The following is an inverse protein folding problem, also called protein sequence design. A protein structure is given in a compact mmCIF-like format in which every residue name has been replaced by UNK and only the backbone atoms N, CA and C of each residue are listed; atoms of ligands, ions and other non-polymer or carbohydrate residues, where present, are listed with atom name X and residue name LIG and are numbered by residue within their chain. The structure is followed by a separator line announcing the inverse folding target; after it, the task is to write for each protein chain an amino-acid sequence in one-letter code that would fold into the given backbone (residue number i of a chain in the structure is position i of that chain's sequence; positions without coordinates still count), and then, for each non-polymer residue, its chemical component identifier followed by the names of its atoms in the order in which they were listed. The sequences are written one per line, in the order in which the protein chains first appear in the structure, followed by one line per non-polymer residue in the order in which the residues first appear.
data_IF_469083423056
#
_entry.id   IF_469083423056
#
_cell.length_a   1.000
_cell.length_b   1.000
_cell.length_c   1.000
_cell.angle_alpha   90.00
_cell.angle_beta   90.00
_cell.angle_gamma   90.00
#
_symmetry.space_group_name_H-M   'P 1'
#
loop_
_entity.id
_entity.type
_entity.pdbx_description
1 polymer ?
#
# COMPACT_ATOMS: atom_id res chain seq x y z
N UNK A 1 44.88 -27.18 -11.35
CA UNK A 1 44.22 -25.65 -11.10
C UNK A 1 45.59 -24.82 -11.02
N UNK A 2 45.88 -23.73 -11.26
CA UNK A 2 46.95 -23.05 -11.16
C UNK A 2 47.01 -22.54 -9.39
N UNK A 3 48.33 -22.05 -8.75
CA UNK A 3 48.24 -21.87 -7.45
C UNK A 3 47.64 -20.33 -7.39
N UNK A 4 47.36 -19.35 -8.38
CA UNK A 4 46.82 -18.40 -8.39
C UNK A 4 44.96 -18.05 -8.92
N UNK A 5 44.78 -19.09 -8.72
CA UNK A 5 42.96 -19.29 -9.32
C UNK A 5 42.02 -20.51 -8.94
N UNK A 6 40.88 -19.92 -8.09
CA UNK A 6 39.49 -21.46 -7.81
C UNK A 6 40.25 -21.59 -6.60
N UNK A 7 41.65 -21.26 -5.77
CA UNK A 7 41.93 -21.54 -4.81
C UNK A 7 40.88 -22.19 -3.40
N UNK A 8 40.20 -20.84 -3.65
CA UNK A 8 39.02 -20.89 -1.90
C UNK A 8 37.77 -21.30 -2.80
N UNK A 9 37.18 -21.86 -4.18
CA UNK A 9 36.45 -22.84 -4.59
C UNK A 9 36.40 -24.19 -4.27
N UNK A 10 35.54 -24.40 -3.60
CA UNK A 10 35.48 -26.28 -3.48
C UNK A 10 34.63 -27.08 -4.28
N UNK A 11 34.03 -26.64 -4.78
CA UNK A 11 33.08 -27.22 -6.53
C UNK A 11 31.99 -25.99 -7.46
N UNK A 12 32.85 -26.12 -8.38
CA UNK A 12 31.15 -25.52 -9.37
C UNK A 12 30.09 -26.01 -10.45
N UNK A 13 28.99 -26.00 -9.96
CA UNK A 13 28.02 -26.88 -10.74
C UNK A 13 26.73 -25.79 -11.07
N UNK A 14 26.65 -26.08 -12.36
CA UNK A 14 25.79 -25.81 -13.25
C UNK A 14 24.00 -25.30 -12.61
N UNK A 15 23.81 -24.27 -12.90
CA UNK A 15 22.43 -23.71 -12.77
C UNK A 15 21.36 -23.81 -13.52
N UNK A 16 20.19 -24.55 -13.30
CA UNK A 16 19.14 -24.20 -14.58
C UNK A 16 19.01 -23.09 -15.20
N UNK A 17 19.12 -22.79 -16.10
CA UNK A 17 18.30 -21.39 -16.96
C UNK A 17 17.05 -20.41 -16.63
N UNK A 18 17.26 -19.53 -16.44
CA UNK A 18 15.97 -19.06 -16.60
C UNK A 18 14.36 -19.04 -17.49
N UNK A 19 15.20 -19.52 -18.99
CA UNK A 19 14.38 -19.84 -19.69
C UNK A 19 14.02 -21.11 -20.00
N UNK A 20 14.74 -22.37 -19.40
CA UNK A 20 14.18 -23.20 -19.21
C UNK A 20 13.09 -23.59 -17.66
N UNK A 21 13.44 -22.78 -16.80
CA UNK A 21 12.66 -23.11 -15.53
C UNK A 21 11.08 -22.37 -16.16
N UNK A 22 11.80 -21.02 -16.64
CA UNK A 22 10.24 -20.32 -16.88
C UNK A 22 9.19 -20.55 -18.48
N UNK A 23 10.17 -21.89 -18.88
CA UNK A 23 9.32 -22.85 -19.74
C UNK A 23 8.84 -23.75 -19.15
N UNK A 24 9.62 -24.68 -18.25
CA UNK A 24 8.96 -26.18 -17.26
C UNK A 24 7.47 -24.71 -16.11
N UNK A 25 7.69 -23.68 -15.90
CA UNK A 25 6.73 -23.23 -15.09
C UNK A 25 6.17 -21.91 -15.67
N UNK A 26 5.55 -21.77 -16.73
CA UNK A 26 5.21 -20.76 -17.02
C UNK A 26 4.62 -19.81 -16.16
N UNK A 27 4.28 -18.22 -16.43
CA UNK A 27 3.63 -17.39 -15.65
C UNK A 27 1.91 -17.88 -15.84
N UNK A 28 1.19 -18.06 -15.09
CA UNK A 28 -0.15 -18.60 -15.51
C UNK A 28 -1.50 -17.16 -15.33
N UNK A 29 -0.72 -16.16 -14.81
CA UNK A 29 -1.57 -15.15 -14.07
C UNK A 29 -0.82 -13.85 -14.46
N UNK A 30 -0.42 -13.76 -16.11
CA UNK A 30 0.48 -12.39 -15.98
C UNK A 30 -0.27 -11.43 -15.74
N UNK A 31 -1.53 -11.24 -16.39
CA UNK A 31 -2.43 -9.91 -16.52
C UNK A 31 -2.44 -9.59 -14.60
N UNK A 32 -3.21 -10.26 -13.93
CA UNK A 32 -3.06 -9.96 -12.71
C UNK A 32 -2.08 -9.14 -12.18
N UNK A 33 -1.01 -9.83 -11.82
CA UNK A 33 0.36 -9.17 -11.70
C UNK A 33 0.46 -8.15 -12.48
N UNK A 34 0.14 -7.74 -13.59
CA UNK A 34 0.40 -6.20 -14.23
C UNK A 34 -0.78 -5.50 -13.41
N UNK A 35 -2.23 -5.71 -12.94
CA UNK A 35 -3.15 -5.09 -12.24
C UNK A 35 -2.57 -5.08 -11.26
N UNK A 36 -2.17 -5.74 -10.20
CA UNK A 36 -1.40 -5.43 -9.12
C UNK A 36 -0.71 -4.56 -9.21
N UNK A 37 0.63 -4.40 -10.04
CA UNK A 37 1.65 -3.68 -10.00
C UNK A 37 1.02 -2.29 -10.09
N UNK A 38 -0.11 -2.15 -11.24
CA UNK A 38 -0.53 -0.53 -11.38
C UNK A 38 -1.34 0.18 -10.18
N UNK A 39 -2.29 -0.91 -9.73
CA UNK A 39 -2.98 -0.94 -8.24
C UNK A 39 -1.37 -0.27 -7.08
N UNK A 40 -0.68 -0.59 -7.04
CA UNK A 40 0.21 -0.04 -6.11
C UNK A 40 0.42 1.22 -6.16
N UNK A 41 0.87 1.03 -7.58
CA UNK A 41 1.74 2.77 -8.56
C UNK A 41 0.11 3.90 -8.22
N UNK A 42 -0.79 3.14 -8.14
CA UNK A 42 -2.11 3.92 -8.48
C UNK A 42 -2.35 4.57 -6.36
N UNK A 43 -1.99 3.60 -5.74
CA UNK A 43 -1.69 3.91 -3.90
C UNK A 43 -1.05 4.75 -3.40
N UNK A 44 0.52 5.00 -4.60
CA UNK A 44 1.37 5.06 -4.31
C UNK A 44 1.39 7.33 -4.97
N UNK A 45 0.07 7.24 -5.63
CA UNK A 45 -0.26 8.51 -6.81
C UNK A 45 -1.21 9.24 -5.83
N UNK A 46 -1.67 8.43 -4.92
CA UNK A 46 -3.10 9.14 -4.47
C UNK A 46 -4.24 8.91 -5.61
N UNK A 47 -4.51 7.66 -6.21
CA UNK A 47 -5.10 7.44 -7.38
C UNK A 47 -6.02 6.29 -7.07
N UNK A 48 -5.80 5.90 -6.00
CA UNK A 48 -6.53 4.63 -5.40
C UNK A 48 -6.22 4.99 -3.80
N UNK A 49 -6.99 5.77 -2.88
CA UNK A 49 -7.58 5.93 -2.10
C UNK A 49 -7.13 4.43 -0.52
N UNK A 50 -6.88 2.89 -1.36
CA UNK A 50 -7.06 1.76 -0.21
C UNK A 50 -5.13 1.97 0.38
N UNK A 51 -5.37 1.56 1.36
CA UNK A 51 -4.11 1.13 2.32
C UNK A 51 -3.03 0.06 1.56
N UNK A 52 -2.11 0.07 1.49
CA UNK A 52 -1.17 -1.31 1.01
C UNK A 52 -1.09 -2.12 2.29
N UNK A 53 -1.01 -2.92 1.98
CA UNK A 53 -0.65 -3.86 3.14
C UNK A 53 0.69 -5.10 2.54
N UNK A 54 1.63 -5.33 3.13
CA UNK A 54 2.75 -6.38 2.76
C UNK A 54 3.03 -7.48 4.33
N UNK A 55 1.82 -8.24 3.52
CA UNK A 55 2.26 -9.14 5.18
C UNK A 55 2.19 -10.75 4.52
N UNK A 56 2.94 -11.09 5.54
CA UNK A 56 3.19 -12.73 5.98
C UNK A 56 4.56 -13.13 6.81
N UNK A 57 5.14 -14.50 6.19
CA UNK A 57 5.93 -15.20 7.05
C UNK A 57 7.02 -14.14 7.04
N UNK A 58 8.45 -14.05 8.08
CA UNK A 58 9.37 -13.79 7.79
C UNK A 58 10.31 -13.88 6.23
N UNK A 59 10.25 -15.40 6.18
CA UNK A 59 10.82 -16.25 5.18
C UNK A 59 10.00 -17.24 5.09
N UNK A 60 9.92 -17.61 4.00
CA UNK A 60 9.46 -19.19 3.67
C UNK A 60 10.57 -20.09 3.77
N UNK A 61 9.50 -21.48 4.35
CA UNK A 61 10.66 -22.71 4.35
C UNK A 61 9.68 -24.25 4.29
N UNK A 62 8.37 -24.05 3.86
CA UNK A 62 7.84 -24.92 3.32
C UNK A 62 7.10 -24.12 2.55
N UNK A 63 6.86 -24.52 0.85
CA UNK A 63 5.86 -24.07 -0.02
C UNK A 63 4.37 -24.72 0.56
N UNK A 64 4.06 -25.30 1.35
CA UNK A 64 3.16 -26.21 1.24
C UNK A 64 2.02 -25.31 2.59
N UNK A 65 2.76 -24.81 3.56
CA UNK A 65 2.46 -24.25 4.60
C UNK A 65 2.13 -22.55 4.36
N UNK A 66 2.77 -22.34 3.05
CA UNK A 66 2.62 -21.10 2.75
C UNK A 66 1.20 -20.81 1.77
N UNK A 67 1.38 -22.12 1.30
CA UNK A 67 0.10 -22.27 0.08
C UNK A 67 -1.13 -21.99 1.33
N UNK A 68 -1.19 -22.86 2.47
CA UNK A 68 -2.36 -22.83 3.40
C UNK A 68 -2.09 -21.59 4.21
N UNK A 69 -0.80 -20.42 4.66
CA UNK A 69 -0.97 -19.42 4.81
C UNK A 69 -1.70 -18.36 4.01
N UNK A 70 -1.51 -18.73 2.58
CA UNK A 70 -2.04 -17.78 1.23
C UNK A 70 -3.50 -17.96 1.36
N UNK A 71 -4.20 -19.23 1.41
CA UNK A 71 -5.58 -19.87 1.63
C UNK A 71 -6.33 -18.83 2.54
N UNK A 72 -5.61 -18.74 3.71
CA UNK A 72 -6.47 -18.00 5.24
C UNK A 72 -6.19 -16.51 4.98
N UNK A 73 -4.94 -16.05 3.75
CA UNK A 73 -4.54 -14.67 3.91
C UNK A 73 -5.87 -14.25 2.25
N UNK A 74 -6.58 -15.19 2.07
CA UNK A 74 -7.87 -15.15 1.08
C UNK A 74 -8.53 -14.42 1.45
N UNK A 75 -8.76 -14.94 2.59
CA UNK A 75 -10.11 -14.52 3.03
C UNK A 75 -10.08 -13.27 3.75
N UNK A 76 -9.19 -13.02 4.14
CA UNK A 76 -8.65 -11.78 4.92
C UNK A 76 -8.81 -10.90 3.85
N UNK A 77 -7.93 -10.49 2.74
CA UNK A 77 -8.08 -10.17 1.40
C UNK A 77 -9.37 -9.87 0.87
N UNK A 78 -10.03 -10.67 0.89
CA UNK A 78 -12.31 -10.56 0.26
C UNK A 78 -12.81 -9.65 1.23
N UNK A 79 -12.33 -9.24 2.41
CA UNK A 79 -13.15 -9.04 3.43
C UNK A 79 -12.55 -7.20 3.46
N UNK A 80 -11.62 -7.20 3.34
CA UNK A 80 -10.59 -5.83 3.28
C UNK A 80 -10.40 -5.43 2.07
N UNK A 81 -11.30 -6.16 1.03
CA UNK A 81 -10.57 -5.27 -0.09
C UNK A 81 -11.17 -3.87 -0.54
N UNK A 82 -11.65 -3.22 -0.24
CA UNK A 82 -12.76 -2.09 -0.47
C UNK A 82 -11.19 -1.11 0.26
N UNK A 83 -10.55 -1.38 0.81
CA UNK A 83 -10.03 -0.63 1.93
C UNK A 83 -8.29 -0.68 1.98
N UNK A 84 -8.58 -2.04 2.08
CA UNK A 84 -6.64 -2.15 1.89
C UNK A 84 -6.37 -3.32 0.79
N UNK A 85 -5.47 -2.87 0.19
CA UNK A 85 -4.77 -3.65 -0.91
C UNK A 85 -3.98 -4.35 -0.63
N UNK A 86 -4.46 -5.84 0.25
CA UNK A 86 -3.60 -7.17 0.25
C UNK A 86 -2.13 -7.53 -0.75
N UNK A 87 -1.00 -7.71 -0.04
CA UNK A 87 -0.22 -8.51 -0.79
C UNK A 87 0.96 -9.12 -0.08
N UNK A 88 0.75 -10.52 -0.48
CA UNK A 88 1.35 -11.75 0.60
C UNK A 88 2.80 -11.86 0.17
N UNK A 89 3.96 -11.26 1.69
CA UNK A 89 4.61 -11.51 1.54
C UNK A 89 5.53 -12.86 1.40
N UNK A 90 6.34 -12.84 0.22
CA UNK A 90 6.95 -14.26 0.15
C UNK A 90 8.09 -14.29 -0.09
N UNK A 91 8.84 -14.02 0.96
CA UNK A 91 10.65 -14.22 0.97
C UNK A 91 11.37 -15.61 0.82
N UNK A 92 12.30 -16.07 -0.04
CA UNK A 92 12.72 -17.17 0.21
C UNK A 92 14.08 -16.89 1.32
N UNK A 93 14.65 -15.77 1.46
CA UNK A 93 15.85 -15.91 2.69
C UNK A 93 16.04 -14.64 3.21
N UNK A 94 16.06 -14.84 4.94
CA UNK A 94 16.50 -13.95 5.75
C UNK A 94 18.30 -13.70 5.55
N UNK A 95 19.23 -12.88 5.13
CA UNK A 95 20.35 -12.26 4.96
C UNK A 95 21.08 -12.27 6.51
N UNK A 96 21.46 -13.03 6.75
CA UNK A 96 22.75 -13.34 8.01
C UNK A 96 23.81 -13.01 7.87
N UNK A 97 24.87 -12.11 8.68
CA UNK A 97 25.87 -12.37 9.11
C UNK A 97 26.56 -13.27 9.65
N UNK A 98 26.11 -14.46 10.42
CA UNK A 98 26.59 -15.50 11.16
C UNK A 98 25.57 -16.77 10.55
N UNK A 99 26.42 -17.70 10.62
CA UNK A 99 25.96 -18.93 10.11
C UNK A 99 23.91 -19.36 10.27
N UNK A 100 24.02 -20.15 9.35
CA UNK A 100 22.25 -20.59 9.20
C UNK A 100 22.16 -20.64 8.26
N UNK A 101 20.32 -21.41 8.11
CA UNK A 101 19.64 -21.52 6.88
C UNK A 101 19.60 -20.37 5.98
N UNK A 102 20.31 -20.56 4.93
CA UNK A 102 20.48 -19.89 3.51
C UNK A 102 19.31 -19.25 2.60
N UNK A 103 17.95 -19.91 2.99
CA UNK A 103 16.70 -19.66 2.40
C UNK A 103 16.22 -20.68 1.49
N UNK A 104 14.90 -20.76 1.12
CA UNK A 104 14.30 -21.58 0.24
C UNK A 104 14.93 -22.12 -1.23
N UNK A 105 15.80 -20.70 -1.52
CA UNK A 105 16.29 -21.03 -2.90
C UNK A 105 17.25 -21.58 -3.00
N UNK A 106 17.71 -21.02 -1.85
CA UNK A 106 19.61 -21.57 -1.64
C UNK A 106 19.69 -23.15 -0.75
N UNK A 107 18.81 -23.45 -0.38
CA UNK A 107 18.93 -24.47 0.61
C UNK A 107 17.28 -25.34 1.26
N UNK A 108 16.68 -25.79 -0.14
CA UNK A 108 15.27 -25.96 -0.16
C UNK A 108 15.01 -27.62 0.44
N UNK A 109 16.02 -27.68 0.85
CA UNK A 109 15.80 -29.05 2.01
C UNK A 109 16.34 -28.88 3.34
N UNK A 110 16.69 -27.45 3.44
CA UNK A 110 17.23 -27.51 5.25
C UNK A 110 18.37 -28.43 5.70
N UNK A 111 19.20 -28.88 4.60
CA UNK A 111 19.99 -29.78 5.12
C UNK A 111 21.36 -30.02 3.99
N UNK A 112 21.63 -28.72 4.01
CA UNK A 112 23.25 -28.14 3.69
C UNK A 112 23.48 -28.60 1.79
N UNK A 113 22.21 -29.68 0.91
CA UNK A 113 22.72 -29.71 0.26
C UNK A 113 23.21 -28.98 -0.78
N UNK A 114 22.57 -28.11 -0.89
CA UNK A 114 22.65 -26.51 -1.73
C UNK A 114 22.04 -26.57 -3.05
N UNK A 115 20.74 -27.38 -3.26
CA UNK A 115 20.36 -27.61 -4.95
C UNK A 115 19.43 -26.21 -5.05
N UNK A 116 20.26 -25.43 -5.59
CA UNK A 116 19.41 -23.98 -5.82
C UNK A 116 18.60 -24.57 -7.04
N UNK A 117 18.84 -25.08 -8.17
CA UNK A 117 17.90 -25.40 -9.38
C UNK A 117 16.62 -26.00 -8.74
N UNK A 118 16.65 -27.22 -7.49
CA UNK A 118 15.01 -27.43 -6.85
C UNK A 118 14.74 -26.20 -6.40
N UNK A 119 15.36 -25.48 -5.80
CA UNK A 119 15.15 -24.39 -4.99
C UNK A 119 14.17 -22.76 -5.81
N UNK A 120 14.73 -22.78 -7.15
CA UNK A 120 14.30 -21.87 -7.60
C UNK A 120 12.70 -22.59 -8.64
N UNK A 121 12.94 -23.96 -8.28
CA UNK A 121 11.77 -24.51 -8.92
C UNK A 121 10.61 -24.33 -8.15
N UNK A 122 10.83 -24.91 -6.85
CA UNK A 122 9.95 -24.35 -5.86
C UNK A 122 9.49 -22.81 -5.85
N UNK A 123 10.12 -22.29 -5.58
CA UNK A 123 10.18 -20.82 -5.28
C UNK A 123 9.25 -20.19 -6.12
N UNK A 124 9.50 -20.48 -7.80
CA UNK A 124 8.97 -20.24 -9.08
C UNK A 124 6.79 -20.79 -8.63
N UNK A 125 7.07 -22.49 -8.45
CA UNK A 125 6.10 -22.92 -8.30
C UNK A 125 4.67 -22.32 -7.22
N UNK A 126 5.25 -22.41 -6.43
CA UNK A 126 4.78 -21.33 -5.11
C UNK A 126 4.16 -20.00 -5.41
N UNK A 127 4.61 -19.37 -5.89
CA UNK A 127 4.51 -17.65 -6.39
C UNK A 127 3.43 -17.72 -7.68
N UNK A 128 3.29 -18.72 -8.52
CA UNK A 128 2.30 -19.17 -9.62
C UNK A 128 1.28 -19.43 -8.96
N UNK A 129 1.11 -20.38 -8.23
CA UNK A 129 0.20 -20.71 -7.20
C UNK A 129 -0.54 -19.55 -6.49
N UNK A 130 0.43 -18.80 -5.66
CA UNK A 130 -0.22 -17.58 -4.74
C UNK A 130 -1.07 -16.79 -6.04
N UNK A 131 -0.23 -16.51 -6.75
CA UNK A 131 -1.16 -16.01 -7.75
C UNK A 131 -2.25 -16.16 -8.92
N UNK A 132 -1.97 -17.29 -8.98
CA UNK A 132 -3.51 -18.26 -9.15
C UNK A 132 -4.33 -18.28 -8.65
N UNK A 133 -4.56 -17.76 -7.02
CA UNK A 133 -4.96 -17.87 -6.15
C UNK A 133 -5.85 -16.38 -6.27
N UNK A 134 -5.31 -15.25 -7.01
CA UNK A 134 -5.60 -13.96 -7.20
C UNK A 134 -4.55 -13.40 -5.64
N UNK A 135 -4.03 -13.84 -5.17
CA UNK A 135 -3.14 -12.92 -4.56
C UNK A 135 -1.74 -12.34 -4.71
N UNK A 136 -1.77 -11.29 -4.95
CA UNK A 136 -0.44 -10.65 -5.49
C UNK A 136 0.89 -11.11 -4.32
N UNK A 137 2.29 -11.11 -4.98
CA UNK A 137 3.52 -11.59 -3.78
C UNK A 137 4.15 -10.58 -4.15
N UNK A 138 4.54 -10.22 -3.14
CA UNK A 138 6.07 -9.45 -2.63
C UNK A 138 7.16 -10.21 -2.01
N UNK A 139 8.33 -9.88 -2.53
CA UNK A 139 9.47 -10.51 -2.42
C UNK A 139 10.98 -9.10 -2.08
N UNK A 140 12.19 -9.64 -1.70
CA UNK A 140 12.91 -9.06 -1.24
C UNK A 140 14.11 -9.39 -2.63
N UNK A 141 14.95 -8.86 -3.20
CA UNK A 141 15.59 -8.39 -3.62
C UNK A 141 17.17 -8.52 -3.22
N UNK A 142 18.18 -9.58 -3.20
CA UNK A 142 19.25 -10.32 -2.38
C UNK A 142 20.53 -10.18 -3.30
N UNK A 143 20.19 -10.54 -4.48
CA UNK A 143 21.19 -10.38 -5.83
C UNK A 143 20.58 -10.42 -6.71
N UNK A 144 21.57 -10.44 -7.88
CA UNK A 144 21.38 -10.08 -9.50
C UNK A 144 21.09 -11.04 -10.36
N UNK A 145 21.05 -12.21 -10.06
CA UNK A 145 20.54 -13.47 -10.67
C UNK A 145 19.25 -13.91 -10.77
N UNK A 146 18.46 -14.38 -9.59
CA UNK A 146 17.06 -14.76 -9.22
C UNK A 146 16.43 -14.13 -9.60
N UNK A 147 16.55 -12.60 -9.82
CA UNK A 147 15.02 -11.95 -10.57
C UNK A 147 14.69 -12.76 -12.11
N UNK A 148 16.01 -12.86 -12.81
CA UNK A 148 15.38 -13.38 -13.98
C UNK A 148 14.63 -14.56 -14.18
N UNK A 149 14.77 -15.01 -12.58
CA UNK A 149 13.98 -16.54 -12.86
C UNK A 149 12.34 -16.22 -11.78
N UNK A 150 12.35 -14.74 -11.64
CA UNK A 150 10.94 -15.17 -10.46
C UNK A 150 9.86 -13.85 -11.27
N UNK A 151 11.01 -12.63 -10.99
CA UNK A 151 10.29 -10.71 -11.13
C UNK A 151 9.23 -11.03 -11.87
N UNK A 152 8.89 -11.95 -12.99
CA UNK A 152 8.00 -11.96 -13.57
C UNK A 152 6.22 -12.38 -13.19
N UNK A 153 6.53 -12.76 -11.41
CA UNK A 153 5.55 -13.55 -10.87
C UNK A 153 5.62 -12.57 -9.59
N UNK A 154 5.87 -10.76 -9.73
CA UNK A 154 6.47 -10.41 -8.71
C UNK A 154 5.72 -9.21 -8.70
N UNK A 155 4.57 -8.38 -7.81
CA UNK A 155 3.96 -7.41 -7.71
C UNK A 155 4.30 -6.11 -6.94
N UNK A 156 5.77 -6.53 -5.99
CA UNK A 156 6.06 -5.59 -5.29
C UNK A 156 7.63 -6.58 -4.68
N UNK A 157 8.44 -4.94 -4.81
CA UNK A 157 9.88 -5.44 -4.34
C UNK A 157 10.71 -4.71 -3.54
N UNK A 158 10.98 -5.19 -1.99
CA UNK A 158 11.90 -4.35 -1.05
C UNK A 158 13.26 -4.76 -1.51
N UNK A 159 14.32 -3.92 -1.42
CA UNK A 159 15.82 -3.53 -1.12
C UNK A 159 15.90 -3.46 0.23
N UNK A 160 16.62 -4.38 0.96
CA UNK A 160 16.88 -4.53 2.27
C UNK A 160 18.00 -3.70 2.63
N UNK A 161 17.70 -3.35 3.63
CA UNK A 161 18.65 -2.16 4.75
C UNK A 161 20.11 -2.48 4.42
N UNK A 162 20.44 -3.97 4.40
CA UNK A 162 21.68 -3.66 4.22
C UNK A 162 22.26 -3.86 2.41
N UNK A 163 21.48 -3.36 1.74
CA UNK A 163 21.99 -3.81 0.64
C UNK A 163 21.16 -2.41 -0.08
N UNK A 164 20.51 -1.60 0.56
CA UNK A 164 20.00 0.16 0.25
C UNK A 164 21.34 0.84 -0.47
N UNK A 165 22.41 0.75 0.42
CA UNK A 165 23.36 1.22 -0.28
C UNK A 165 24.60 0.78 -1.29
N UNK A 166 24.36 -0.33 -1.71
CA UNK A 166 24.73 -1.30 -3.13
C UNK A 166 24.46 -1.06 -4.39
N UNK A 167 25.60 0.00 -4.54
CA UNK A 167 25.07 0.26 -6.15
C UNK A 167 24.44 -0.85 -7.39
N UNK A 168 25.08 -2.09 -7.38
CA UNK A 168 24.18 -3.27 -7.89
C UNK A 168 23.26 -3.28 -7.86
N UNK A 169 22.53 -3.09 -6.37
CA UNK A 169 20.98 -3.50 -5.98
C UNK A 169 20.42 -2.53 -6.55
N UNK A 170 20.88 -0.76 -6.66
CA UNK A 170 20.21 0.01 -7.07
C UNK A 170 19.91 -0.30 -8.49
N UNK A 171 21.41 -0.27 -9.48
CA UNK A 171 21.28 -0.79 -10.41
C UNK A 171 20.03 -1.63 -11.06
N UNK A 172 20.49 -2.67 -10.42
CA UNK A 172 19.01 -3.94 -10.61
C UNK A 172 17.67 -2.96 -10.35
N UNK A 173 17.04 -2.24 -9.36
CA UNK A 173 15.72 -2.00 -8.87
C UNK A 173 15.44 -0.99 -9.81
N UNK A 174 16.54 -0.33 -11.25
CA UNK A 174 16.22 1.01 -11.75
C UNK A 174 15.48 -0.49 -12.64
N UNK A 175 15.41 -1.49 -13.60
CA UNK A 175 15.53 -2.19 -14.27
C UNK A 175 14.33 -3.59 -14.16
N UNK A 176 14.42 -3.72 -13.15
CA UNK A 176 12.65 -4.12 -12.29
C UNK A 176 11.23 -3.51 -12.68
N UNK A 177 10.92 -4.80 -12.70
CA UNK A 177 9.31 -3.88 -13.37
C UNK A 177 8.19 -3.59 -12.37
N UNK A 178 8.48 -4.25 -11.06
CA UNK A 178 7.84 -3.67 -9.92
C UNK A 178 7.81 -1.88 -9.20
N UNK A 179 7.04 -1.54 -8.44
CA UNK A 179 7.11 -0.57 -7.28
C UNK A 179 8.38 -1.47 -6.51
N UNK A 180 9.21 -0.40 -6.03
CA UNK A 180 10.56 -0.71 -5.22
C UNK A 180 10.32 -0.04 -3.96
N UNK A 181 10.09 -0.43 -2.60
CA UNK A 181 10.36 -0.12 -1.52
C UNK A 181 11.89 -0.02 -1.07
N UNK A 182 12.48 0.98 -0.79
CA UNK A 182 14.36 0.74 -0.12
C UNK A 182 13.96 1.05 1.46
N UNK A 183 14.87 0.11 2.49
CA UNK A 183 14.32 0.27 3.67
C UNK A 183 15.38 0.87 3.99
N UNK A 184 15.59 1.84 5.10
CA UNK A 184 16.74 3.09 5.32
C UNK A 184 17.54 1.66 6.48
N UNK A 185 18.64 1.93 6.59
CA UNK A 185 20.12 1.13 6.65
C UNK A 185 19.63 0.72 8.34
N UNK A 186 20.18 -0.36 8.69
CA UNK A 186 20.02 -0.55 10.17
C UNK A 186 20.61 0.48 11.15
N UNK A 187 21.36 1.47 10.61
CA UNK A 187 21.69 2.45 11.32
C UNK A 187 20.81 4.01 11.59
N UNK A 188 19.69 3.66 10.76
CA UNK A 188 18.45 4.75 10.65
C UNK A 188 18.49 5.58 9.36
N UNK A 189 19.87 5.85 8.68
CA UNK A 189 20.56 6.98 7.87
C UNK A 189 19.43 7.36 7.08
N UNK A 190 18.22 7.87 6.61
CA UNK A 190 16.94 7.60 5.65
C UNK A 190 17.62 8.63 4.20
N UNK A 191 18.73 8.96 4.69
CA UNK A 191 19.69 9.90 3.45
C UNK A 191 19.76 9.00 2.25
N UNK A 192 20.31 7.33 2.56
CA UNK A 192 20.84 6.93 1.73
C UNK A 192 19.79 5.54 1.32
N UNK A 193 18.95 6.27 1.53
CA UNK A 193 17.28 5.11 1.13
C UNK A 193 16.32 6.44 -0.53
N UNK A 194 16.62 7.39 0.30
CA UNK A 194 16.63 8.66 -0.75
C UNK A 194 17.67 8.82 -1.80
N UNK A 195 18.53 8.49 -1.60
CA UNK A 195 19.39 8.50 -2.62
C UNK A 195 19.63 7.55 -3.60
N UNK A 196 19.10 6.14 -2.86
CA UNK A 196 18.56 5.18 -3.55
C UNK A 196 17.75 5.25 -5.04
N UNK A 197 16.39 6.20 -4.04
CA UNK A 197 15.08 6.44 -5.26
C UNK A 197 16.01 7.24 -6.48
N UNK A 198 16.56 8.52 -5.91
CA UNK A 198 17.19 8.56 -7.09
C UNK A 198 18.30 8.59 -7.92
N UNK A 199 18.67 7.69 -7.48
CA UNK A 199 19.58 6.88 -8.24
C UNK A 199 18.96 5.63 -9.11
N UNK A 200 17.99 5.22 -8.72
CA UNK A 200 16.91 4.40 -9.53
C UNK A 200 15.48 4.86 -11.09
N UNK A 201 15.94 6.51 -10.39
CA UNK A 201 14.88 7.32 -11.72
C UNK A 201 15.36 7.38 -13.08
N UNK A 202 17.39 7.32 -12.62
CA UNK A 202 18.03 7.44 -13.68
C UNK A 202 18.76 5.97 -14.88
N UNK A 203 18.81 6.07 -16.08
CA UNK A 203 19.18 5.18 -16.50
C UNK A 203 20.66 4.61 -16.02
N UNK A 204 20.95 3.29 -16.32
CA UNK A 204 21.91 2.65 -15.63
C UNK A 204 22.64 1.28 -16.28
N UNK A 205 23.58 1.26 -17.12
CA UNK A 205 24.62 0.08 -17.51
C UNK A 205 24.91 -0.57 -16.25
N UNK A 206 24.94 -2.02 -16.08
CA UNK A 206 25.45 -3.12 -15.56
C UNK A 206 25.33 -4.20 -15.84
N UNK A 207 26.34 -5.09 -15.61
CA UNK A 207 26.62 -6.74 -16.07
C UNK A 207 25.57 -7.30 -15.05
N UNK A 208 24.72 -8.32 -16.28
CA UNK A 208 24.38 -9.53 -15.26
C UNK A 208 23.63 -10.77 -16.28
N UNK A 209 22.41 -11.48 -16.25
CA UNK A 209 22.52 -12.38 -17.50
C UNK A 209 21.37 -11.97 -17.77
N UNK A 210 21.23 -12.83 -19.22
CA UNK A 210 20.21 -12.56 -19.83
C UNK A 210 19.08 -13.97 -19.45
N UNK A 211 18.25 -14.94 -20.42
CA UNK A 211 17.26 -15.82 -19.83
C UNK A 211 17.93 -17.12 -20.17
N UNK A 212 18.84 -17.10 -21.31
CA UNK A 212 20.21 -18.24 -21.55
C UNK A 212 20.92 -18.40 -20.63
N UNK A 213 20.96 -17.59 -19.27
CA UNK A 213 21.99 -18.08 -18.43
C UNK A 213 23.45 -16.98 -18.87
N UNK A 214 23.79 -16.47 -20.00
CA UNK A 214 24.62 -15.54 -20.50
C UNK A 214 25.17 -14.18 -19.81
N UNK A 215 26.32 -14.00 -19.26
CA UNK A 215 26.54 -12.53 -19.10
C UNK A 215 25.95 -11.85 -19.77
N UNK A 216 25.60 -10.55 -19.96
CA UNK A 216 25.03 -9.75 -20.85
C UNK A 216 24.89 -8.14 -20.05
N UNK A 217 25.45 -6.82 -21.08
CA UNK A 217 25.23 -5.86 -20.24
C UNK A 217 23.48 -5.28 -20.38
N UNK A 218 23.18 -5.02 -19.58
CA UNK A 218 22.01 -4.59 -19.33
C UNK A 218 21.84 -3.01 -19.42
N UNK A 219 21.08 -2.29 -20.37
CA UNK A 219 20.61 -1.10 -20.18
C UNK A 219 19.36 -1.06 -19.54
N UNK A 220 19.39 -0.13 -18.84
CA UNK A 220 17.48 0.41 -17.98
C UNK A 220 17.09 1.57 -18.12
N UNK A 221 15.63 1.70 -18.16
CA UNK A 221 15.25 2.82 -18.45
C UNK A 221 15.08 4.25 -17.40
N UNK A 222 15.36 3.73 -16.26
CA UNK A 222 15.03 4.57 -15.32
C UNK A 222 13.39 3.56 -14.62
N UNK A 223 13.27 3.46 -13.04
CA UNK A 223 12.14 3.44 -12.33
C UNK A 223 11.59 4.60 -11.82
N UNK A 224 10.81 5.06 -11.51
CA UNK A 224 9.96 5.87 -11.32
C UNK A 224 9.21 5.93 -9.87
N UNK A 225 8.82 4.35 -9.70
CA UNK A 225 7.99 3.58 -8.76
C UNK A 225 8.57 3.52 -7.13
N UNK A 226 9.50 3.81 -6.49
CA UNK A 226 10.54 4.04 -5.42
C UNK A 226 9.38 4.77 -4.46
N UNK A 227 9.63 4.15 -3.13
CA UNK A 227 9.17 4.25 -2.46
C UNK A 227 10.15 4.00 -1.14
N UNK A 228 9.98 4.71 0.05
CA UNK A 228 10.71 4.29 1.77
C UNK A 228 9.81 3.35 2.12
N UNK A 229 10.93 2.28 2.83
CA UNK A 229 10.40 1.95 3.73
C UNK A 229 10.86 1.93 5.58
N UNK A 230 10.01 2.68 6.14
CA UNK A 230 10.45 2.98 7.53
C UNK A 230 10.44 1.40 8.53
N UNK A 231 12.13 1.40 9.11
CA UNK A 231 11.85 -0.33 9.77
C UNK A 231 12.54 -0.22 11.01
N UNK A 232 12.80 0.76 11.58
CA UNK A 232 13.33 1.40 12.60
C UNK A 232 14.80 1.12 12.58
N UNK A 233 15.99 1.30 13.51
CA UNK A 233 17.46 1.47 13.58
C UNK A 233 17.87 0.35 14.73
N UNK A 234 19.03 0.68 15.01
CA UNK A 234 19.88 -0.27 16.04
C UNK A 234 19.42 0.67 17.28
N UNK A 235 19.38 1.92 17.07
CA UNK A 235 19.24 3.01 18.24
C UNK A 235 17.54 2.95 18.75
N UNK A 236 16.48 2.88 17.84
CA UNK A 236 15.47 2.99 17.84
C UNK A 236 14.27 2.82 16.84
N UNK A 237 13.32 2.92 17.60
CA UNK A 237 11.70 2.82 16.92
C UNK A 237 12.13 4.19 15.42
N UNK A 238 11.38 4.43 14.71
CA UNK A 238 11.39 5.30 13.53
C UNK A 238 9.81 5.02 12.76
N UNK A 239 8.35 4.89 13.53
CA UNK A 239 7.13 5.41 13.23
C UNK A 239 6.37 6.06 13.67
N UNK A 240 7.12 6.85 14.67
CA UNK A 240 6.20 7.62 15.53
C UNK A 240 5.81 8.77 14.61
N UNK A 241 5.03 10.04 14.97
CA UNK A 241 4.63 11.23 14.22
C UNK A 241 5.58 11.69 13.79
N UNK A 242 6.61 12.34 14.73
CA UNK A 242 7.73 13.06 14.77
C UNK A 242 8.54 12.96 13.94
N UNK A 243 9.15 11.58 14.43
CA UNK A 243 9.92 10.85 13.11
C UNK A 243 9.66 10.84 11.90
N UNK A 244 8.11 10.59 11.66
CA UNK A 244 7.48 10.48 10.00
C UNK A 244 7.67 11.57 9.61
N UNK A 245 7.60 12.56 10.55
CA UNK A 245 7.31 14.49 9.67
C UNK A 245 8.76 14.93 9.75
N UNK A 246 9.97 14.66 9.81
CA UNK A 246 10.93 14.80 10.05
C UNK A 246 11.68 14.06 8.43
N UNK A 247 11.37 12.55 8.56
CA UNK A 247 11.75 11.76 7.09
C UNK A 247 11.00 12.23 5.81
N UNK A 248 9.52 12.86 6.11
CA UNK A 248 8.78 13.89 5.23
C UNK A 248 9.52 14.93 4.45
N UNK A 249 9.86 15.61 5.64
CA UNK A 249 10.50 16.75 5.07
C UNK A 249 11.79 16.48 4.42
N UNK A 250 12.88 15.45 4.62
CA UNK A 250 14.13 15.02 4.17
C UNK A 250 13.56 15.03 2.99
N UNK A 251 12.56 14.07 2.45
CA UNK A 251 12.22 13.39 1.14
C UNK A 251 12.21 14.26 0.54
N UNK A 252 10.84 15.53 0.84
CA UNK A 252 10.18 16.77 0.47
C UNK A 252 11.90 18.11 -0.15
N UNK A 253 12.30 18.14 0.46
CA UNK A 253 13.81 18.79 0.76
C UNK A 253 14.82 18.35 -0.42
N UNK A 254 14.46 17.17 -1.05
CA UNK A 254 15.30 16.39 -2.23
C UNK A 254 14.73 16.39 -3.24
N UNK A 255 13.11 16.85 -3.39
CA UNK A 255 12.25 16.96 -4.57
C UNK A 255 11.71 15.48 -5.07
N UNK A 256 11.57 14.73 -4.15
CA UNK A 256 10.67 13.53 -4.38
C UNK A 256 9.34 13.63 -3.50
N UNK A 257 8.48 12.86 -4.18
CA UNK A 257 7.53 12.78 -3.59
C UNK A 257 7.23 11.43 -2.38
N UNK A 258 6.45 11.78 -1.60
CA UNK A 258 6.57 11.55 0.02
C UNK A 258 5.93 10.10 -0.22
N UNK A 259 6.19 8.89 -0.18
CA UNK A 259 5.76 7.69 -0.12
C UNK A 259 6.32 6.73 0.92
N UNK A 260 5.50 6.42 1.85
CA UNK A 260 6.28 5.58 3.05
C UNK A 260 5.36 4.21 2.92
N UNK A 261 6.76 3.26 3.27
CA UNK A 261 5.97 2.18 4.03
C UNK A 261 6.11 1.90 5.39
N UNK A 262 5.38 1.46 6.56
CA UNK A 262 6.27 1.66 7.69
C UNK A 262 6.12 -0.40 7.99
N UNK A 263 7.28 -1.15 8.13
CA UNK A 263 7.61 -2.11 8.87
C UNK A 263 7.26 -2.02 10.41
N UNK A 264 6.52 -2.94 10.61
CA UNK A 264 5.93 -2.82 11.82
C UNK A 264 6.64 -4.05 12.82
N UNK A 265 7.63 -4.81 12.56
CA UNK A 265 8.39 -5.89 12.68
C UNK A 265 9.88 -5.31 13.37
N UNK A 266 11.16 -5.73 13.30
CA UNK A 266 12.36 -5.68 13.14
C UNK A 266 12.67 -4.32 13.79
N UNK A 267 13.14 -3.32 13.70
CA UNK A 267 13.76 -2.28 14.67
C UNK A 267 12.46 -1.29 15.31
N UNK A 268 11.48 -1.25 14.75
CA UNK A 268 10.18 -0.77 15.00
C UNK A 268 10.03 -1.72 15.76
N UNK A 269 9.34 -2.69 16.29
CA UNK A 269 8.66 -3.66 17.09
C UNK A 269 10.55 -3.99 18.51
N UNK A 270 11.68 -3.61 18.15
CA UNK A 270 12.38 -4.27 19.34
C UNK A 270 13.19 -5.14 18.95
N UNK A 271 12.71 -6.10 17.81
CA UNK A 271 12.71 -7.54 18.11
C UNK A 271 11.80 -8.29 18.28
N UNK A 272 10.85 -7.38 19.40
CA UNK A 272 9.75 -8.62 19.84
C UNK A 272 8.40 -8.43 18.96
N UNK A 273 8.10 -9.70 17.94
CA UNK A 273 7.23 -9.50 17.13
C UNK A 273 5.24 -8.97 18.33
N UNK A 274 4.93 -9.45 19.42
CA UNK A 274 4.12 -9.24 20.08
C UNK A 274 3.94 -7.14 19.82
N UNK A 275 5.12 -6.51 19.89
CA UNK A 275 5.20 -4.97 19.69
C UNK A 275 4.63 -4.68 18.55
N UNK A 276 4.53 -6.12 17.36
CA UNK A 276 3.92 -5.59 16.10
C UNK A 276 2.47 -4.61 16.30
N UNK A 277 1.83 -4.83 16.83
CA UNK A 277 0.56 -4.41 17.50
C UNK A 277 0.80 -2.87 18.02
N UNK A 278 1.58 -2.11 18.57
CA UNK A 278 2.10 -0.92 18.75
C UNK A 278 2.21 -0.23 18.08
N UNK A 279 2.71 -0.35 16.96
CA UNK A 279 3.19 0.26 15.75
C UNK A 279 2.28 0.84 14.42
N UNK A 280 1.37 -1.02 14.73
CA UNK A 280 -0.33 -0.47 14.13
C UNK A 280 -1.13 0.74 14.51
N UNK A 281 -1.13 0.25 15.61
CA UNK A 281 -1.61 1.27 16.21
C UNK A 281 -1.36 2.79 16.29
N UNK A 282 -0.05 2.92 16.34
CA UNK A 282 0.52 4.29 15.60
C UNK A 282 0.19 4.98 14.14
N UNK A 283 0.41 3.78 13.17
CA UNK A 283 0.40 4.00 12.25
C UNK A 283 -1.21 4.18 11.99
N UNK A 284 -2.45 3.64 12.87
CA UNK A 284 -3.85 3.80 12.61
C UNK A 284 -4.37 5.33 12.70
N UNK A 285 -3.24 5.30 14.33
CA UNK A 285 -3.54 7.26 15.14
C UNK A 285 -3.16 8.26 13.36
N UNK A 286 -2.13 8.19 13.08
CA UNK A 286 -1.65 8.78 11.91
C UNK A 286 -2.59 9.22 10.86
N UNK A 287 -2.96 7.92 10.24
CA UNK A 287 -4.41 7.78 8.84
C UNK A 287 -5.54 8.77 9.78
N UNK A 288 -5.89 8.43 10.83
CA UNK A 288 -7.04 9.05 11.63
C UNK A 288 -6.53 11.22 11.96
N UNK A 289 -5.69 10.98 11.62
CA UNK A 289 -4.88 12.63 11.55
C UNK A 289 -4.77 12.80 10.05
N UNK A 290 -5.36 12.09 9.17
CA UNK A 290 -5.13 12.99 7.69
C UNK A 290 -3.64 12.52 7.38
N UNK A 291 -2.68 11.66 7.83
CA UNK A 291 -1.61 11.66 7.19
C UNK A 291 -1.36 11.14 6.08
N UNK A 292 -1.04 12.18 4.92
CA UNK A 292 -1.21 11.43 3.77
C UNK A 292 0.20 10.46 2.93
N UNK A 293 1.50 10.52 4.01
CA UNK A 293 2.55 10.41 3.28
C UNK A 293 2.78 8.75 3.70
N UNK A 294 2.00 8.15 4.61
CA UNK A 294 2.02 6.31 4.45
C UNK A 294 0.79 5.83 3.88
N UNK A 295 1.57 5.38 3.01
CA UNK A 295 0.98 4.69 1.87
C UNK A 295 1.15 3.37 2.20
N UNK A 296 1.57 2.38 2.96
CA UNK A 296 1.29 0.96 3.34
C UNK A 296 1.97 0.66 4.81
N UNK A 297 2.03 -0.45 5.07
CA UNK A 297 2.80 -1.18 6.12
C UNK A 297 2.85 -2.72 5.63
N UNK A 298 4.10 -2.89 6.51
CA UNK A 298 4.75 -4.54 6.15
C UNK A 298 4.89 -5.06 7.58
N UNK A 299 4.04 -6.15 7.46
CA UNK A 299 3.76 -7.33 8.74
C UNK A 299 4.25 -8.37 8.36
N UNK A 300 5.09 -8.91 9.38
CA UNK A 300 5.31 -10.33 9.32
C UNK A 300 4.18 -11.11 10.48
N UNK A 301 3.82 -11.77 9.73
CA UNK A 301 2.80 -12.45 10.00
C UNK A 301 3.04 -14.31 9.41
N UNK A 302 2.46 -15.43 10.34
CA UNK A 302 2.76 -16.83 9.90
C UNK A 302 1.21 -17.36 10.41
N UNK A 303 1.01 -18.65 10.14
CA UNK A 303 -0.24 -19.35 10.45
C UNK A 303 -0.01 -19.67 12.05
N UNK A 304 1.10 -19.66 12.61
CA UNK A 304 1.01 -19.94 14.47
C UNK A 304 2.24 -18.38 14.79
N UNK A 305 2.38 -17.90 16.03
CA UNK A 305 3.33 -17.30 16.58
C UNK A 305 4.39 -17.59 16.56
N UNK A 306 5.82 -16.91 16.78
CA UNK A 306 6.84 -17.05 17.72
C UNK A 306 8.00 -17.53 16.35
N UNK A 307 8.79 -17.98 16.78
CA UNK A 307 10.00 -18.71 15.61
C UNK A 307 10.23 -19.90 16.41
N UNK A 308 10.70 -20.58 16.08
CA UNK A 308 11.54 -22.40 15.89
C UNK A 308 13.26 -22.01 15.50
N UNK A 309 13.87 -22.71 16.58
CA UNK A 309 15.48 -23.16 15.18
C UNK A 309 15.33 -23.75 14.26
N UNK A 310 16.18 -23.76 13.32
CA UNK A 310 16.15 -24.33 12.12
C UNK A 310 16.43 -26.31 11.87
N UNK A 311 15.52 -27.29 11.27
CA UNK A 311 15.73 -28.39 11.16
C UNK A 311 14.86 -28.82 10.14
N UNK A 312 15.72 -29.98 9.78
CA UNK A 312 14.57 -31.07 8.70
C UNK A 312 13.53 -30.55 9.06
N UNK A 313 12.62 -30.69 7.65
CA UNK A 313 11.31 -30.19 7.93
C UNK A 313 9.85 -30.75 8.33
N UNK A 314 10.74 -32.43 8.80
CA UNK A 314 9.47 -33.11 9.34
C UNK A 314 9.25 -33.29 10.93
N UNK A 315 10.51 -32.13 11.25
CA UNK A 315 11.02 -32.01 12.58
C UNK A 315 10.58 -30.60 13.18
N UNK A 316 9.99 -29.72 12.01
CA UNK A 316 9.44 -27.94 12.59
C UNK A 316 8.21 -28.69 12.82
N UNK A 317 7.74 -27.01 13.93
CA UNK A 317 6.30 -27.40 14.09
C UNK A 317 5.67 -26.44 12.73
N UNK A 318 4.84 -27.35 12.59
CA UNK A 318 3.58 -26.63 11.30
C UNK A 318 3.39 -25.12 11.81
N UNK A 319 3.77 -24.12 10.75
CA UNK A 319 3.21 -22.91 10.84
C UNK A 319 3.80 -22.16 11.22
N UNK A 320 4.74 -22.66 11.78
CA UNK A 320 5.97 -21.61 12.81
C UNK A 320 7.57 -20.77 12.13
N UNK A 321 7.62 -19.87 11.78
CA UNK A 321 8.84 -19.10 11.52
C UNK A 321 10.31 -19.85 12.03
N UNK A 322 11.24 -20.59 10.94
CA UNK A 322 12.43 -20.70 11.29
C UNK A 322 13.38 -18.85 11.36
N UNK A 323 12.64 -18.24 11.67
CA UNK A 323 14.06 -16.76 10.99
C UNK A 323 13.42 -16.10 12.32
N UNK A 324 13.04 -14.92 11.75
CA UNK A 324 12.25 -13.65 12.51
C UNK A 324 10.99 -14.75 13.42
N UNK A 325 10.54 -14.04 14.69
CA UNK A 325 9.12 -14.50 14.80
C UNK A 325 8.30 -13.27 14.44
N UNK A 326 7.13 -14.35 14.01
CA UNK A 326 6.15 -13.64 13.31
C UNK A 326 4.73 -13.42 14.12
N UNK A 327 3.51 -12.83 14.05
CA UNK A 327 2.32 -12.53 15.42
C UNK A 327 1.59 -14.21 14.49
N UNK A 328 0.77 -14.49 14.83
CA UNK A 328 -0.22 -15.47 14.27
C UNK A 328 -1.15 -14.86 13.11
N UNK A 329 -2.26 -15.67 12.74
CA UNK A 329 -3.51 -14.81 11.86
C UNK A 329 -4.08 -14.75 12.48
N UNK A 330 -4.72 -14.84 13.88
CA UNK A 330 -5.64 -13.52 14.60
C UNK A 330 -5.49 -12.51 15.10
N UNK A 331 -3.99 -12.46 15.44
CA UNK A 331 -3.73 -10.92 15.42
C UNK A 331 -3.14 -10.25 13.91
N UNK A 332 -3.03 -11.32 13.00
CA UNK A 332 -2.87 -10.66 11.68
C UNK A 332 -4.55 -9.75 11.64
N UNK A 333 -5.61 -10.73 11.86
CA UNK A 333 -6.66 -10.27 11.46
C UNK A 333 -6.90 -8.92 12.35
N UNK A 334 -6.64 -9.14 14.00
CA UNK A 334 -6.97 -7.90 14.39
C UNK A 334 -6.27 -6.51 13.37
N UNK A 335 -4.99 -7.09 13.25
CA UNK A 335 -4.12 -5.85 12.47
C UNK A 335 -4.82 -4.76 11.42
N UNK A 336 -5.40 -5.82 11.02
CA UNK A 336 -5.81 -5.43 9.25
C UNK A 336 -6.99 -4.74 9.44
N UNK A 337 -8.27 -5.32 10.45
CA UNK A 337 -9.17 -4.62 11.02
C UNK A 337 -8.98 -3.28 11.30
N UNK A 338 -7.54 -3.36 12.31
CA UNK A 338 -7.47 -1.58 13.44
C UNK A 338 -7.24 -0.81 11.78
N UNK A 339 -6.45 -1.39 10.85
CA UNK A 339 -6.28 -0.59 9.49
C UNK A 339 -7.35 -0.35 8.58
N UNK A 340 -8.05 -1.18 8.72
CA UNK A 340 -9.48 -1.20 7.53
C UNK A 340 -10.37 -0.04 7.81
N UNK A 341 -10.47 0.26 9.70
CA UNK A 341 -11.31 1.43 10.13
C UNK A 341 -10.62 2.66 10.17
N UNK A 342 -9.50 2.73 10.16
CA UNK A 342 -8.24 3.63 9.80
C UNK A 342 -8.66 4.34 8.51
N UNK A 343 -8.75 3.28 7.70
CA UNK A 343 -8.20 3.57 6.07
C UNK A 343 -9.79 4.24 5.63
N UNK A 344 -10.98 3.71 6.51
CA UNK A 344 -11.94 4.45 5.80
C UNK A 344 -12.45 5.67 6.54
N UNK A 345 -11.96 5.79 8.10
CA UNK A 345 -12.31 6.73 8.30
C UNK A 345 -11.27 8.13 7.91
N UNK A 346 -9.86 7.61 7.60
CA UNK A 346 -9.09 8.36 6.82
C UNK A 346 -9.76 9.24 5.62
N UNK A 347 -10.69 8.21 4.34
CA UNK A 347 -10.80 8.62 3.01
C UNK A 347 -12.42 9.23 3.39
N UNK A 348 -13.35 9.06 4.46
CA UNK A 348 -14.31 9.55 4.54
C UNK A 348 -13.75 11.38 5.44
N UNK A 349 -13.12 11.98 6.33
CA UNK A 349 -12.50 12.47 6.59
C UNK A 349 -11.86 13.72 5.57
N UNK A 350 -11.24 12.70 4.29
CA UNK A 350 -10.58 13.68 3.19
C UNK A 350 -11.75 13.99 2.23
N UNK A 351 -12.87 13.08 2.36
CA UNK A 351 -13.68 13.53 1.20
C UNK A 351 -14.68 14.60 2.07
N UNK A 352 -15.03 14.88 3.19
CA UNK A 352 -15.47 15.88 3.90
C UNK A 352 -14.29 17.21 4.25
N UNK A 353 -13.64 17.08 3.78
CA UNK A 353 -11.98 18.57 3.75
C UNK A 353 -12.51 18.48 2.50
N UNK A 354 -12.46 18.02 1.63
CA UNK A 354 -12.67 18.69 -0.18
C UNK A 354 -13.54 19.09 -0.09
N UNK A 355 -15.01 18.39 0.20
CA UNK A 355 -16.12 18.94 0.19
C UNK A 355 -16.09 20.58 1.06
N UNK A 356 -15.70 20.64 2.20
CA UNK A 356 -15.49 22.20 2.76
C UNK A 356 -14.62 22.87 1.74
N UNK A 357 -14.10 22.46 1.21
CA UNK A 357 -12.87 23.27 0.37
C UNK A 357 -13.76 24.26 -0.99
N UNK A 358 -14.86 22.75 -1.11
CA UNK A 358 -15.41 23.36 -2.58
C UNK A 358 -16.66 24.30 -2.03
N UNK A 359 -16.99 24.37 -1.18
CA UNK A 359 -18.29 24.47 -0.41
C UNK A 359 -17.59 26.34 -0.36
N UNK A 360 -16.57 26.50 0.43
CA UNK A 360 -15.65 27.78 0.67
C UNK A 360 -15.55 28.92 -0.45
N UNK A 361 -15.29 28.10 -1.87
CA UNK A 361 -15.07 28.39 -2.81
C UNK A 361 -16.21 28.98 -3.74
N UNK A 362 -17.39 28.32 -3.48
CA UNK A 362 -18.58 28.70 -3.69
C UNK A 362 -19.50 29.89 -3.11
N UNK A 363 -19.31 29.68 -1.73
CA UNK A 363 -19.96 30.60 -0.88
C UNK A 363 -18.87 32.10 -1.31
N UNK A 364 -17.39 32.04 -1.22
CA UNK A 364 -16.74 33.60 -1.49
C UNK A 364 -17.42 33.69 -2.96
N UNK A 365 -17.85 33.07 -4.14
CA UNK A 365 -17.93 33.42 -5.25
C UNK A 365 -19.55 33.88 -5.36
N UNK A 366 -20.37 33.90 -4.40
CA UNK A 366 -22.04 33.83 -4.33
C UNK A 366 -21.84 35.18 -3.44
N UNK A 367 -21.25 35.62 -1.81
CA UNK A 367 -20.76 37.05 -1.89
C UNK A 367 -20.26 37.81 -3.13
N UNK A 368 -19.26 37.65 -3.71
CA UNK A 368 -19.04 38.30 -4.66
C UNK A 368 -20.17 38.88 -5.46
N UNK A 369 -20.92 37.86 -6.00
CA UNK A 369 -21.94 38.40 -6.70
C UNK A 369 -23.22 38.97 -6.18
N UNK A 370 -23.48 38.67 -5.04
CA UNK A 370 -24.37 39.37 -4.26
C UNK A 370 -24.14 40.79 -3.82
N UNK A 371 -22.68 41.19 -3.95
CA UNK A 371 -22.31 42.24 -4.03
C UNK A 371 -22.35 42.93 -5.03
N UNK A 372 -22.87 42.65 -6.24
CA UNK A 372 -22.98 42.89 -7.50
C UNK A 372 -24.19 43.70 -7.78
N UNK A 373 -24.45 44.79 -8.47
CA UNK A 373 -25.88 44.93 -9.49
C UNK A 373 -26.55 43.50 -10.07
N UNK A 374 -27.66 43.29 -9.39
CA UNK A 374 -28.04 42.04 -10.02
C UNK A 374 -28.24 42.19 -11.59
N UNK A 375 -27.92 41.89 -12.78
CA UNK A 375 -28.32 41.80 -13.68
C UNK A 375 -29.05 40.58 -14.65
N UNK A 376 -29.21 40.19 -15.27
CA UNK A 376 -29.35 38.92 -16.07
C UNK A 376 -27.81 37.80 -16.25
N UNK A 377 -26.66 38.03 -16.35
CA UNK A 377 -25.93 37.22 -16.19
C UNK A 377 -25.56 36.90 -14.84
N UNK A 378 -25.48 38.01 -13.79
CA UNK A 378 -25.30 37.67 -12.81
C UNK A 378 -26.64 36.60 -11.99
N UNK A 379 -27.55 37.02 -12.39
CA UNK A 379 -28.65 35.81 -11.83
C UNK A 379 -28.49 34.35 -12.67
N UNK A 380 -27.65 34.44 -13.89
CA UNK A 380 -27.35 33.30 -14.70
C UNK A 380 -26.80 32.53 -13.88
N UNK A 381 -25.48 33.37 -13.61
CA UNK A 381 -24.03 32.66 -12.35
C UNK A 381 -24.33 32.59 -10.95
N UNK A 382 -25.25 32.99 -10.63
CA UNK A 382 -26.08 32.60 -9.00
C UNK A 382 -26.47 31.02 -9.32
N UNK A 383 -27.85 31.15 -10.73
CA UNK A 383 -28.66 29.82 -10.60
C UNK A 383 -27.19 28.55 -10.92
N UNK A 384 -26.22 28.78 -11.41
CA UNK A 384 -24.96 28.24 -11.41
C UNK A 384 -24.25 27.62 -10.03
N UNK A 385 -24.09 28.55 -9.75
CA UNK A 385 -23.71 28.26 -8.68
C UNK A 385 -24.50 27.38 -7.08
N UNK A 386 -25.28 28.04 -7.38
CA UNK A 386 -26.48 27.31 -6.10
C UNK A 386 -27.10 25.66 -6.15
N UNK A 387 -27.05 25.66 -7.94
CA UNK A 387 -27.63 24.40 -8.61
C UNK A 387 -26.35 23.43 -7.90
N UNK A 388 -24.93 23.81 -7.89
CA UNK A 388 -23.89 23.27 -7.89
C UNK A 388 -23.22 23.10 -6.65
N UNK A 389 -24.07 24.15 -5.08
CA UNK A 389 -24.05 23.69 -3.66
C UNK A 389 -24.71 22.61 -3.50
N UNK A 390 -26.37 23.23 -4.45
CA UNK A 390 -26.99 21.39 -3.94
C UNK A 390 -27.02 20.53 -4.67
N UNK A 391 -25.64 19.92 -5.62
CA UNK A 391 -25.46 18.64 -6.11
C UNK A 391 -24.04 18.35 -4.98
N UNK A 392 -23.85 19.20 -4.65
CA UNK A 392 -22.23 18.78 -3.50
C UNK A 392 -23.14 18.54 -2.34
N UNK A 393 -24.24 18.94 -1.70
CA UNK A 393 -25.28 18.64 -1.15
C UNK A 393 -25.80 17.09 -0.62
N UNK A 394 -26.14 16.94 -2.02
CA UNK A 394 -26.63 15.39 -2.84
C UNK A 394 -25.06 14.17 -2.29
N UNK A 395 -24.23 15.03 -2.88
CA UNK A 395 -23.04 14.01 -2.28
C UNK A 395 -22.61 13.55 -0.78
N UNK A 396 -23.05 15.18 -0.06
CA UNK A 396 -22.49 14.62 1.41
C UNK A 396 -23.33 14.25 2.17
N UNK A 397 -24.96 14.22 1.32
CA UNK A 397 -25.78 13.11 2.07
C UNK A 397 -25.63 11.69 1.48
N UNK A 398 -24.90 11.98 0.01
CA UNK A 398 -24.83 10.39 -0.26
C UNK A 398 -23.76 9.48 0.67
N UNK A 399 -22.56 10.44 0.98
CA UNK A 399 -21.61 9.95 1.80
C UNK A 399 -21.94 9.52 3.55
N UNK A 400 -22.64 10.29 3.89
CA UNK A 400 -23.49 10.01 5.01
C UNK A 400 -24.51 8.72 5.46
N UNK A 401 -25.13 9.03 4.07
CA UNK A 401 -26.31 8.21 4.31
C UNK A 401 -25.86 6.77 3.59
N UNK A 402 -24.56 5.98 3.20
CA UNK A 402 -24.41 5.01 3.16
C UNK A 402 -25.14 3.83 4.03
N UNK A 403 -24.69 4.77 5.78
CA UNK A 403 -25.72 4.02 7.19
C UNK A 403 -27.31 4.12 7.17
N UNK A 404 -27.84 4.96 6.21
CA UNK A 404 -29.44 5.00 6.45
C UNK A 404 -30.00 5.13 5.24
N UNK A 405 -30.46 4.27 4.85
CA UNK A 405 -31.42 4.04 3.16
C UNK A 405 -32.49 4.67 3.10
N UNK A 406 -33.07 5.18 3.93
CA UNK A 406 -34.22 5.52 4.16
C UNK A 406 -34.72 6.94 4.29
N UNK A 407 -33.39 7.84 4.46
CA UNK A 407 -32.97 9.54 4.20
C UNK A 407 -32.21 9.11 2.93
N UNK A 408 -31.36 8.37 2.44
CA UNK A 408 -30.81 8.66 0.71
C UNK A 408 -32.16 8.67 0.40
N UNK A 409 -33.23 7.66 -0.03
CA UNK A 409 -34.35 7.98 -0.56
C UNK A 409 -35.38 8.97 -0.91
N UNK A 410 -35.24 9.86 0.38
CA UNK A 410 -35.91 10.57 1.31
C UNK A 410 -35.53 11.91 -0.08
N UNK A 411 -33.83 12.14 0.36
CA UNK A 411 -33.28 13.25 -0.51
C UNK A 411 -33.11 12.73 -2.22
N UNK A 412 -33.46 11.57 -2.64
CA UNK A 412 -34.00 11.40 -3.86
C UNK A 412 -34.79 11.57 -4.54
N UNK A 413 -35.97 11.90 -3.48
CA UNK A 413 -37.35 11.58 -3.79
C UNK A 413 -37.59 13.36 -4.43
N UNK A 414 -37.87 13.63 -5.19
CA UNK A 414 -38.86 14.88 -6.41
C UNK A 414 -38.54 16.30 -5.84
N UNK A 415 -38.29 17.12 -5.95
CA UNK A 415 -38.49 18.99 -5.73
C UNK A 415 -39.51 18.93 -4.86
N UNK A 416 -40.59 18.26 -5.10
CA UNK A 416 -42.25 18.35 -4.49
C UNK A 416 -42.12 18.09 -3.12
N UNK A 417 -41.18 17.24 -2.30
CA UNK A 417 -41.01 16.60 -0.94
C UNK A 417 -40.14 17.93 -0.69
N UNK A 418 -39.08 18.49 -1.14
CA UNK A 418 -38.10 19.38 -1.14
C UNK A 418 -39.27 20.42 -0.34
N UNK A 419 -39.78 20.92 -1.20
CA UNK A 419 -40.90 22.23 -1.11
C UNK A 419 -41.08 21.92 -0.26
N UNK A 420 -41.98 20.50 0.89
CA UNK A 420 -42.92 20.37 2.57
C UNK A 420 -41.78 20.84 2.99
N UNK A 421 -40.38 20.25 2.95
CA UNK A 421 -39.70 20.90 4.34
C UNK A 421 -38.96 22.32 4.23
N UNK A 422 -38.91 23.07 3.11
CA UNK A 422 -39.05 24.39 2.81
C UNK A 422 -39.79 25.43 3.70
N UNK A 423 -41.02 24.54 4.14
CA UNK A 423 -42.56 25.48 5.05
C UNK A 423 -42.52 24.69 6.03
N UNK A 424 -41.61 23.42 6.34
CA UNK A 424 -41.91 22.82 7.92
C UNK A 424 -40.65 23.35 8.88
N UNK A 425 -40.65 24.25 9.30
CA UNK A 425 -39.23 24.61 10.23
C UNK A 425 -38.98 23.46 10.98
N UNK A 426 -39.90 22.31 11.69
CA UNK A 426 -40.26 21.94 12.68
C UNK A 426 -39.76 20.45 12.66
N UNK A 427 -39.73 20.27 10.55
CA UNK A 427 -39.11 18.89 10.14
C UNK A 427 -37.74 19.48 9.88
N UNK A 428 -37.20 20.31 9.36
CA UNK A 428 -35.99 20.72 9.03
C UNK A 428 -35.01 20.68 10.69
N UNK A 429 -35.96 21.15 11.56
CA UNK A 429 -35.00 20.89 13.01
C UNK A 429 -35.00 19.47 13.25
N UNK A 430 -35.92 18.54 13.36
CA UNK A 430 -35.87 17.42 13.08
C UNK A 430 -34.24 16.33 12.19
N UNK A 431 -34.74 17.18 11.41
CA UNK A 431 -33.57 16.90 10.31
C UNK A 431 -32.06 17.05 10.59
N UNK A 432 -31.96 18.24 11.11
CA UNK A 432 -30.88 18.76 11.92
C UNK A 432 -30.33 18.34 13.31
N UNK A 433 -31.19 17.54 13.81
CA UNK A 433 -30.98 16.99 14.91
C UNK A 433 -30.27 15.50 14.92
N UNK A 434 -30.61 14.91 13.84
CA UNK A 434 -30.01 13.84 13.25
C UNK A 434 -28.30 13.65 13.17
N UNK A 435 -27.94 14.46 13.01
CA UNK A 435 -26.60 15.16 12.81
C UNK A 435 -25.63 15.67 13.91
N UNK A 436 -24.65 15.12 13.96
CA UNK A 436 -23.35 15.58 15.37
C UNK A 436 -22.56 16.69 14.57
N UNK A 437 -22.51 16.24 13.58
CA UNK A 437 -21.39 17.35 12.83
C UNK A 437 -22.11 18.95 12.49
N UNK A 438 -21.61 19.97 13.30
CA UNK A 438 -21.93 21.34 12.31
C UNK A 438 -21.61 21.99 11.13
N UNK A 439 -21.12 21.48 10.90
CA UNK A 439 -20.12 21.74 9.05
C UNK A 439 -21.84 21.20 8.32
N UNK A 440 -21.98 19.96 8.95
CA UNK A 440 -22.93 19.19 7.96
C UNK A 440 -24.28 19.89 8.26
N UNK A 441 -24.63 20.66 9.30
CA UNK A 441 -25.86 21.11 9.70
C UNK A 441 -25.85 23.05 8.77
N UNK A 442 -24.60 22.88 8.64
CA UNK A 442 -24.38 24.59 8.13
C UNK A 442 -24.68 24.11 6.37
N UNK A 443 -23.82 23.00 5.93
CA UNK A 443 -23.83 22.79 4.33
C UNK A 443 -25.55 22.47 4.04
N UNK A 444 -26.39 21.60 4.64
CA UNK A 444 -27.70 21.39 4.85
C UNK A 444 -28.61 22.72 5.09
N UNK A 445 -28.16 23.78 5.82
CA UNK A 445 -29.16 25.18 5.94
C UNK A 445 -28.78 25.74 4.79
N UNK A 446 -27.17 25.68 4.11
CA UNK A 446 -26.93 26.68 2.93
C UNK A 446 -27.74 25.83 1.95
N UNK A 447 -27.72 24.75 1.61
CA UNK A 447 -28.58 24.14 0.62
C UNK A 447 -30.10 24.36 0.12
N UNK A 448 -30.84 24.46 1.92
CA UNK A 448 -32.21 24.71 2.39
C UNK A 448 -32.31 26.52 2.08
N UNK A 449 -31.15 27.38 2.31
CA UNK A 449 -31.46 28.61 1.25
C UNK A 449 -31.26 29.04 0.50
N UNK A 450 -30.40 28.31 -0.60
CA UNK A 450 -30.09 28.24 -1.70
C UNK A 450 -31.61 27.54 -2.84
N UNK A 451 -32.14 26.56 -2.21
CA UNK A 451 -33.85 26.20 -2.49
C UNK A 451 -34.36 27.06 -2.58
N UNK A 452 -35.03 27.45 -1.37
CA UNK A 452 -35.69 29.05 -1.46
C UNK A 452 -35.31 29.85 -2.33
N UNK A 453 -33.72 30.42 -2.65
CA UNK A 453 -33.67 31.61 -3.16
C UNK A 453 -33.93 31.10 -4.89
N UNK A 454 -33.58 30.06 -5.59
CA UNK A 454 -33.66 29.18 -7.04
C UNK A 454 -35.24 29.61 -6.93
N UNK A 455 -35.68 28.91 -6.11
CA UNK A 455 -37.45 28.95 -6.84
C UNK A 455 -37.72 30.22 -6.62
N UNK A 456 -37.42 31.65 -5.84
CA UNK A 456 -37.62 32.98 -5.51
C UNK A 456 -37.36 33.24 -7.10
N UNK A 457 -35.93 33.31 -7.66
CA UNK A 457 -35.97 33.64 -9.05
C UNK A 457 -36.65 33.04 -9.97
N UNK A 458 -37.26 31.65 -9.98
CA UNK A 458 -37.57 31.12 -10.96
C UNK A 458 -39.30 31.77 -10.94
N UNK A 459 -40.08 32.16 -9.70
CA UNK A 459 -41.09 32.45 -9.28
C UNK A 459 -41.38 33.61 -9.78
N UNK A 460 -40.04 34.93 -9.91
CA UNK A 460 -39.75 36.22 -10.24
C UNK A 460 -39.97 35.99 -11.85
N UNK A 461 -39.31 35.22 -12.44
CA UNK A 461 -39.50 34.58 -13.92
C UNK A 461 -40.78 34.02 -14.64
N UNK A 462 -41.49 33.86 -13.99
CA UNK A 462 -42.73 33.25 -14.15
C UNK A 462 -43.54 34.82 -13.99
N UNK A 463 -43.03 35.49 -13.15
CA UNK A 463 -44.29 36.71 -12.54
C UNK A 463 -43.68 38.04 -13.38
N UNK A 464 -42.92 37.90 -14.36
CA UNK A 464 -42.38 38.61 -15.63
C UNK A 464 -42.88 38.45 -16.59
#
# INVERSE_FOLDING_TARGET
MSQIDDIHISSIKDVITPRELRGKIPNNSPNFVAESRDTITKIFKDEDDRFLVIVGPCSIHNPDEALDYANQLLEFKNRFKDTLFVVMRVYFEKPRTRGGWKGLINDPDIDQTYDISKGLFMARDLLNKINSLGIPTATELLDNHTPQYIMDLISFTAIGARTVESQIHRQLACGISTPVGFKNPTCGNIKKAIDAIHTIQQSHLFKGIDLDGKVKVLETKGNNKGCIILRGSETGANYDPVTVENVVESIKNSGLHTKLIIDTSHGNSGKDFKKQSYVVESISKQLLDLNCHIKGVMIESNINEGNQPSAKRSKLKYGISITDSCVNLEETYKFLNILDIATKERVYKKDISNIRKKIDILNKKLEYLLKQTFNKDNLEQFTKISNERINIGKVVAEIKFKKNPELFRFYKSDSKKIFELLTDEKREQEILDTYDDQFIKDVFLNIMFDCKMVQVSRIQELLK
#
